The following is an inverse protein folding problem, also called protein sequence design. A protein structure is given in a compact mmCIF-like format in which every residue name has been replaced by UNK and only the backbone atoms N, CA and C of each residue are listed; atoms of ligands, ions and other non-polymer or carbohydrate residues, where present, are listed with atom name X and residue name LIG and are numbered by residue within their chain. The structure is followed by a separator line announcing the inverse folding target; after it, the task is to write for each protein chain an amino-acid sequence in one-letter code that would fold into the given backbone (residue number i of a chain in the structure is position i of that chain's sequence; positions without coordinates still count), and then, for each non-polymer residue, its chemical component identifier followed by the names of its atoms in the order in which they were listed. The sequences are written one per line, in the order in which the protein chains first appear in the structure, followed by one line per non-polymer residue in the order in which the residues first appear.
data_IF_738011130261
#
_entry.id   IF_738011130261
#
_cell.length_a   1.000
_cell.length_b   1.000
_cell.length_c   1.000
_cell.angle_alpha   90.00
_cell.angle_beta   90.00
_cell.angle_gamma   90.00
#
_symmetry.space_group_name_H-M   'P 1'
#
loop_
_entity.id
_entity.type
_entity.pdbx_description
1 polymer ?
#
# COMPACT_ATOMS: atom_id res chain seq x y z
N UNK A 1 7.34 -15.41 9.96
CA UNK A 1 6.68 -14.87 8.54
C UNK A 1 5.65 -13.62 8.92
N UNK A 2 5.97 -12.59 8.26
CA UNK A 2 5.45 -11.72 8.15
C UNK A 2 4.49 -10.91 7.25
N UNK A 3 4.20 -9.79 6.78
CA UNK A 3 3.03 -9.17 5.98
C UNK A 3 3.84 -9.22 4.57
N UNK A 4 3.30 -8.95 2.98
CA UNK A 4 3.93 -8.50 2.34
C UNK A 4 3.89 -7.28 2.35
N UNK A 5 4.77 -6.77 1.96
CA UNK A 5 4.91 -5.22 1.73
C UNK A 5 5.44 -4.36 0.22
N UNK A 6 4.56 -4.04 -0.31
CA UNK A 6 5.90 -3.26 -1.57
C UNK A 6 5.59 -1.87 -1.15
N UNK A 7 6.67 -0.98 -1.71
CA UNK A 7 6.89 0.30 -1.66
C UNK A 7 6.48 1.15 -3.07
N UNK A 8 5.97 1.97 -3.23
CA UNK A 8 5.40 2.68 -4.38
C UNK A 8 6.00 4.07 -4.28
N UNK A 9 6.43 4.46 -5.17
CA UNK A 9 6.98 6.24 -5.12
C UNK A 9 5.71 6.71 -5.83
N UNK A 10 4.84 8.04 -6.17
CA UNK A 10 3.94 8.54 -6.66
C UNK A 10 4.20 9.78 -6.69
N UNK A 11 4.45 10.50 -7.80
CA UNK A 11 4.79 12.05 -8.11
C UNK A 11 3.48 12.83 -8.45
N UNK A 12 3.48 13.83 -7.00
CA UNK A 12 1.89 14.29 -7.30
C UNK A 12 1.88 15.71 -8.35
N UNK A 13 0.78 16.21 -9.09
CA UNK A 13 0.84 17.38 -10.01
C UNK A 13 1.64 18.14 -9.40
N UNK A 14 1.67 18.54 -8.20
CA UNK A 14 3.10 19.68 -8.01
C UNK A 14 4.44 19.51 -7.56
N UNK A 15 4.62 18.25 -7.98
CA UNK A 15 5.56 17.24 -8.25
C UNK A 15 6.73 17.19 -6.52
N UNK A 16 5.55 16.48 -6.16
CA UNK A 16 5.95 16.15 -4.70
C UNK A 16 6.30 14.72 -4.73
N UNK A 17 7.20 13.89 -4.47
CA UNK A 17 7.20 12.36 -4.20
C UNK A 17 6.74 11.77 -2.66
N UNK A 18 5.80 10.94 -3.03
CA UNK A 18 5.50 10.33 -2.36
C UNK A 18 5.58 8.98 -1.76
N UNK A 19 5.96 8.71 -0.90
CA UNK A 19 6.33 7.29 -0.44
C UNK A 19 5.17 6.08 -0.04
N UNK A 20 4.76 5.61 -0.54
CA UNK A 20 3.66 4.72 -0.48
C UNK A 20 4.11 2.92 -0.42
N UNK A 21 3.49 2.45 1.44
CA UNK A 21 3.15 1.33 1.44
C UNK A 21 2.32 0.45 1.27
N UNK A 22 1.46 -0.17 0.83
CA UNK A 22 1.06 -1.39 0.51
C UNK A 22 1.55 -2.33 0.72
N UNK A 23 0.06 -3.14 1.64
CA UNK A 23 0.34 -4.63 2.35
C UNK A 23 -0.98 -5.74 1.18
N UNK A 24 -0.27 -6.36 0.43
CA UNK A 24 -1.00 -7.05 -0.62
C UNK A 24 -2.60 -7.73 -0.47
N UNK A 25 -1.87 -8.57 0.98
CA UNK A 25 -2.93 -9.34 1.38
C UNK A 25 -2.50 -9.92 2.96
N UNK A 26 -3.55 -10.30 3.87
CA UNK A 26 -3.10 -10.28 4.94
C UNK A 26 -2.67 -11.76 5.24
N UNK A 27 -1.88 -12.23 6.50
CA UNK A 27 -1.50 -13.02 6.53
C UNK A 27 -1.84 -14.67 6.21
N UNK A 28 -3.25 -14.68 6.45
CA UNK A 28 -3.50 -15.81 6.32
C UNK A 28 -4.75 -16.27 4.90
N UNK A 29 -4.62 -15.19 4.18
CA UNK A 29 -4.91 -15.15 3.04
C UNK A 29 -3.74 -14.58 1.75
N UNK A 30 -4.12 -15.53 0.47
CA UNK A 30 -3.35 -15.26 -0.73
C UNK A 30 -3.68 -14.45 -1.45
N UNK A 31 -4.98 -14.74 -1.40
CA UNK A 31 -6.20 -13.35 -2.12
C UNK A 31 -5.73 -12.39 -2.27
N UNK A 32 -5.92 -11.62 -3.44
CA UNK A 32 -6.00 -9.81 -3.64
C UNK A 32 -7.57 -9.39 -3.22
N UNK A 33 -8.54 -10.43 -2.75
CA UNK A 33 -10.06 -10.24 -3.25
C UNK A 33 -10.58 -8.94 -2.49
N UNK A 34 -11.17 -7.95 -2.27
CA UNK A 34 -11.24 -7.37 -1.76
C UNK A 34 -11.46 -6.02 -2.02
N UNK A 35 -12.15 -4.93 -0.90
CA UNK A 35 -12.06 -3.36 -1.68
C UNK A 35 -10.94 -2.89 -1.43
N UNK A 36 -9.64 -2.16 -1.58
CA UNK A 36 -8.77 -1.49 -1.40
C UNK A 36 -8.66 -0.18 -0.40
N UNK A 37 -8.45 -0.29 0.46
CA UNK A 37 -8.59 0.92 1.39
C UNK A 37 -6.86 1.70 1.99
N UNK A 38 -7.38 3.18 1.62
CA UNK A 38 -5.76 3.96 1.41
C UNK A 38 -6.27 4.50 3.29
N UNK A 39 -5.21 4.35 3.55
CA UNK A 39 -4.74 5.04 5.76
C UNK A 39 -3.94 5.77 5.72
N UNK A 40 -4.63 6.95 6.20
CA UNK A 40 -3.63 8.36 5.61
C UNK A 40 -3.61 8.56 7.17
N UNK A 41 -2.59 9.07 7.62
CA UNK A 41 -1.90 9.96 9.16
C UNK A 41 -2.48 10.91 9.20
N UNK A 42 -2.97 11.93 10.30
CA UNK A 42 -2.82 13.28 10.57
C UNK A 42 -1.53 14.02 10.88
#
# INVERSE_FOLDING_TARGET
KGYPCEEHKVITNDGYILGIFRIRHGRNSSSLTGRPVLLQHG
#
